data_IF_255827606899
#
_entry.id   IF_255827606899
#
_cell.length_a   1.000
_cell.length_b   1.000
_cell.length_c   1.000
_cell.angle_alpha   90.00
_cell.angle_beta   90.00
_cell.angle_gamma   90.00
#
_symmetry.space_group_name_H-M   'P 1'
#
loop_
_entity.id
_entity.type
_entity.pdbx_description
1 polymer ?
#
# COMPACT_ATOMS: atom_id res chain seq x y z
N UNK A 1 5.75 51.88 7.38
CA UNK A 1 6.95 50.69 6.72
C UNK A 1 7.23 49.81 8.28
N UNK A 2 7.13 49.14 8.90
CA UNK A 2 7.39 49.29 9.71
C UNK A 2 7.35 47.04 10.61
N UNK A 3 7.07 46.82 9.06
CA UNK A 3 6.84 45.29 9.01
C UNK A 3 8.00 43.99 8.38
N UNK A 4 9.43 44.47 8.86
CA UNK A 4 10.37 43.85 8.63
C UNK A 4 11.35 43.66 9.83
N UNK A 5 11.05 44.28 10.84
CA UNK A 5 11.89 43.98 11.70
C UNK A 5 10.96 43.50 13.25
N UNK A 6 10.19 42.36 13.50
CA UNK A 6 9.74 41.25 13.49
C UNK A 6 9.65 39.99 12.83
N UNK A 7 10.48 39.18 12.52
CA UNK A 7 11.08 37.98 11.73
C UNK A 7 12.40 38.07 12.04
N UNK A 8 12.74 37.52 13.47
CA UNK A 8 14.58 37.04 13.64
C UNK A 8 14.76 37.36 14.74
N UNK A 9 14.35 37.30 15.71
CA UNK A 9 14.81 37.52 17.12
C UNK A 9 15.90 36.37 18.03
N UNK A 10 17.27 36.77 17.34
CA UNK A 10 17.80 36.01 18.81
C UNK A 10 18.73 34.58 18.13
N UNK A 11 19.06 34.45 17.21
CA UNK A 11 20.33 33.54 17.17
C UNK A 11 21.81 34.01 18.31
N UNK A 12 21.54 33.68 19.27
CA UNK A 12 22.72 33.85 20.49
C UNK A 12 23.63 33.12 20.25
N UNK A 13 24.69 33.09 20.14
CA UNK A 13 26.09 32.90 20.60
C UNK A 13 26.32 31.31 20.64
N UNK A 14 27.42 30.78 19.44
CA UNK A 14 28.15 29.50 19.85
C UNK A 14 28.81 28.70 20.88
N UNK A 15 27.80 27.76 21.78
CA UNK A 15 28.43 26.70 23.23
C UNK A 15 27.88 25.49 22.20
N UNK A 16 28.96 24.84 21.46
CA UNK A 16 28.94 23.87 20.45
C UNK A 16 28.92 22.70 21.76
N UNK A 17 27.76 21.82 22.23
CA UNK A 17 27.24 21.47 23.23
C UNK A 17 26.18 20.30 23.05
N UNK A 18 25.92 19.39 23.13
CA UNK A 18 24.92 18.13 22.63
C UNK A 18 23.47 18.81 23.06
N UNK A 19 23.50 19.86 24.15
CA UNK A 19 22.22 20.39 24.13
C UNK A 19 21.75 21.21 23.69
N UNK A 20 22.64 21.83 22.30
CA UNK A 20 22.47 22.98 21.35
C UNK A 20 21.87 22.29 20.04
N UNK A 21 22.74 20.64 19.78
CA UNK A 21 22.25 19.59 18.97
C UNK A 21 20.93 18.79 19.19
N UNK A 22 20.54 19.00 20.45
CA UNK A 22 19.82 18.69 21.19
C UNK A 22 18.20 19.68 20.57
N UNK A 23 17.96 20.58 20.84
CA UNK A 23 17.32 21.74 21.01
C UNK A 23 16.99 22.07 19.27
N UNK A 24 18.17 22.01 18.37
CA UNK A 24 17.90 21.98 16.76
C UNK A 24 17.34 20.98 16.34
N UNK A 25 17.76 19.65 16.48
CA UNK A 25 17.78 18.60 16.17
C UNK A 25 16.13 18.16 16.31
N UNK A 26 15.78 18.58 17.53
CA UNK A 26 14.17 18.12 18.01
C UNK A 26 13.11 18.30 17.71
N UNK A 27 13.05 19.59 16.84
CA UNK A 27 11.93 19.80 16.05
C UNK A 27 11.81 18.54 14.18
N UNK A 28 13.02 18.72 14.04
CA UNK A 28 13.46 17.75 13.00
C UNK A 28 12.99 16.33 13.47
N UNK A 29 13.42 15.98 14.33
CA UNK A 29 12.79 14.43 14.58
C UNK A 29 11.75 14.00 15.15
N UNK A 30 11.18 15.59 15.79
CA UNK A 30 9.27 15.18 15.65
C UNK A 30 8.74 15.35 14.11
N UNK A 31 9.12 16.13 13.47
CA UNK A 31 8.90 15.97 12.29
C UNK A 31 8.89 14.68 11.63
N UNK A 32 10.50 14.23 11.71
CA UNK A 32 10.48 12.92 10.67
C UNK A 32 9.96 11.81 11.67
N UNK A 33 9.77 11.38 12.97
CA UNK A 33 8.98 10.75 13.76
C UNK A 33 7.14 10.60 13.30
N UNK A 34 6.60 12.11 12.77
CA UNK A 34 5.19 11.97 12.61
C UNK A 34 5.04 11.32 11.16
N UNK A 35 6.40 12.10 10.53
CA UNK A 35 6.12 11.80 8.55
C UNK A 35 5.94 10.33 8.77
N UNK A 36 7.23 10.14 9.45
CA UNK A 36 7.28 7.98 9.42
C UNK A 36 6.00 7.91 10.04
N UNK A 37 5.53 7.96 11.31
CA UNK A 37 4.22 7.23 11.36
C UNK A 37 2.89 7.45 10.43
N UNK A 38 3.07 8.50 9.99
CA UNK A 38 1.90 8.69 8.86
C UNK A 38 2.17 8.02 7.66
N UNK A 39 3.01 7.74 6.83
CA UNK A 39 3.65 6.62 5.86
C UNK A 39 3.86 5.26 6.02
N UNK A 40 4.21 4.95 7.29
CA UNK A 40 4.53 3.39 7.28
C UNK A 40 3.15 2.59 7.80
N UNK A 41 2.23 3.30 8.71
CA UNK A 41 1.26 2.87 8.78
C UNK A 41 -0.03 2.55 7.65
N UNK A 42 -0.17 3.40 6.91
CA UNK A 42 -0.90 3.10 5.72
C UNK A 42 -0.29 1.97 5.23
N UNK A 43 0.76 1.97 4.82
CA UNK A 43 1.60 1.04 4.04
C UNK A 43 1.30 -0.56 4.47
N UNK A 44 1.49 -1.03 5.90
CA UNK A 44 1.58 -2.17 6.21
C UNK A 44 0.20 -2.53 6.16
N UNK A 45 -1.09 -1.84 5.91
CA UNK A 45 -2.64 -1.52 5.97
C UNK A 45 -3.05 -2.59 4.68
N UNK A 46 -2.83 -1.81 3.29
CA UNK A 46 -2.59 -2.16 2.71
C UNK A 46 -2.12 -3.84 2.26
N UNK A 47 -0.72 -3.65 2.23
CA UNK A 47 -0.23 -4.81 1.98
C UNK A 47 -0.76 -5.71 2.38
N UNK A 48 -1.21 -5.79 4.15
CA UNK A 48 -1.83 -7.10 4.64
C UNK A 48 -2.94 -7.24 3.94
N UNK A 49 -3.77 -6.19 3.68
CA UNK A 49 -5.49 -6.40 3.10
C UNK A 49 -5.10 -7.26 1.67
N UNK A 50 -3.94 -6.75 0.80
CA UNK A 50 -3.79 -7.44 -0.68
C UNK A 50 -3.33 -8.87 -0.59
N UNK A 51 -2.41 -9.37 0.48
CA UNK A 51 -1.85 -10.68 0.89
C UNK A 51 -3.50 -10.96 1.28
N UNK A 52 -3.98 -10.85 2.19
CA UNK A 52 -5.32 -11.35 2.29
C UNK A 52 -6.40 -12.04 1.56
N UNK A 53 -6.44 -10.63 0.50
CA UNK A 53 -7.69 -10.79 -0.92
C UNK A 53 -6.84 -12.05 -1.70
N UNK A 54 -5.58 -12.03 -1.77
CA UNK A 54 -4.57 -12.88 -2.84
C UNK A 54 -4.91 -14.66 -1.74
N UNK A 55 -4.93 -14.65 -0.69
CA UNK A 55 -4.90 -15.38 -0.02
C UNK A 55 -6.27 -16.40 0.03
N UNK A 56 -7.22 -15.51 0.32
CA UNK A 56 -9.00 -16.06 0.36
C UNK A 56 -9.27 -16.66 -1.43
N UNK A 57 -8.82 -16.30 -2.00
CA UNK A 57 -9.06 -16.52 -3.70
C UNK A 57 -9.30 -18.14 -3.65
N UNK A 58 -10.36 -18.67 -4.38
CA UNK A 58 -10.69 -19.82 -4.83
C UNK A 58 -11.11 -20.23 -6.19
N UNK A 59 -11.27 -21.40 -6.06
CA UNK A 59 -12.19 -22.27 -7.29
C UNK A 59 -13.15 -21.53 -7.82
N UNK A 60 -13.33 -20.93 -8.54
CA UNK A 60 -14.44 -20.40 -9.20
C UNK A 60 -14.92 -19.12 -8.97
N UNK A 61 -13.69 -18.33 -8.10
CA UNK A 61 -13.89 -16.68 -8.37
C UNK A 61 -13.94 -16.05 -9.51
N UNK A 62 -14.33 -15.13 -9.75
CA UNK A 62 -14.33 -14.16 -10.93
C UNK A 62 -13.06 -13.06 -10.59
N UNK A 63 -12.43 -13.33 -11.05
CA UNK A 63 -10.90 -11.42 -10.74
C UNK A 63 -10.71 -10.76 -11.53
N UNK A 64 -9.88 -9.78 -11.22
CA UNK A 64 -9.47 -8.49 -12.60
C UNK A 64 -7.98 -8.77 -11.82
N UNK A 65 -7.22 -8.97 -12.74
CA UNK A 65 -5.82 -9.11 -12.89
C UNK A 65 -5.38 -7.86 -12.84
N UNK A 66 -3.95 -6.91 -12.93
CA UNK A 66 -3.52 -6.05 -13.01
C UNK A 66 -3.47 -5.16 -14.41
N UNK A 67 -3.30 -6.20 -15.49
CA UNK A 67 -3.66 -5.87 -16.99
C UNK A 67 -5.12 -5.39 -16.97
N UNK A 68 -5.94 -5.77 -16.35
CA UNK A 68 -7.31 -4.85 -16.89
C UNK A 68 -8.44 -6.93 -17.19
N UNK A 69 -7.38 -7.42 -17.39
CA UNK A 69 -8.21 -8.92 -17.83
C UNK A 69 -9.17 -9.50 -16.86
N UNK A 70 -10.62 -9.87 -16.97
CA UNK A 70 -11.41 -10.42 -16.24
C UNK A 70 -11.42 -11.59 -16.77
N UNK A 71 -11.76 -12.90 -15.60
CA UNK A 71 -11.96 -14.05 -15.74
C UNK A 71 -12.38 -14.64 -14.74
N UNK A 72 -12.84 -16.24 -14.87
CA UNK A 72 -12.79 -17.10 -13.90
C UNK A 72 -12.02 -18.23 -13.19
N UNK A 73 -11.79 -18.43 -12.05
CA UNK A 73 -10.21 -19.29 -11.18
C UNK A 73 -10.76 -20.32 -11.81
N UNK A 74 -9.91 -21.49 -12.54
CA UNK A 74 -10.57 -22.38 -13.03
C UNK A 74 -9.45 -23.85 -11.86
N UNK A 75 -8.10 -23.53 -11.57
CA UNK A 75 -7.27 -24.05 -10.98
C UNK A 75 -6.47 -23.15 -9.75
N UNK A 76 -6.14 -23.41 -8.80
CA UNK A 76 -4.83 -22.97 -8.31
C UNK A 76 -4.18 -23.75 -7.98
N UNK A 77 -2.36 -23.85 -8.09
CA UNK A 77 -1.76 -24.27 -7.87
C UNK A 77 -0.08 -23.53 -7.17
N UNK A 78 -0.38 -23.44 -5.93
CA UNK A 78 0.61 -22.78 -4.72
C UNK A 78 0.51 -21.77 -5.46
N UNK A 79 1.58 -20.38 -6.07
CA UNK A 79 1.70 -18.91 -6.00
C UNK A 79 0.97 -18.88 -7.98
N UNK A 80 0.17 -20.18 -8.33
CA UNK A 80 0.00 -19.90 -9.66
C UNK A 80 -1.49 -19.72 -9.91
N UNK A 81 -2.06 -19.29 -11.01
CA UNK A 81 -3.66 -19.26 -11.08
C UNK A 81 -4.06 -19.87 -12.73
N UNK A 82 -4.84 -20.82 -12.82
CA UNK A 82 -5.64 -21.10 -14.28
C UNK A 82 -6.44 -19.89 -14.30
N UNK A 83 -6.43 -19.15 -14.86
CA UNK A 83 -7.69 -18.20 -15.37
C UNK A 83 -8.42 -18.74 -16.85
N UNK A 84 -9.58 -18.85 -17.11
CA UNK A 84 -10.22 -19.07 -17.97
C UNK A 84 -10.91 -17.38 -18.39
N UNK A 85 -10.92 -17.10 -19.53
CA UNK A 85 -11.41 -15.50 -20.27
C UNK A 85 -11.80 -15.87 -21.60
N UNK A 86 -12.64 -15.18 -21.50
CA UNK A 86 -13.54 -15.04 -22.88
C UNK A 86 -14.25 -15.78 -23.06
N UNK A 87 -15.18 -15.70 -24.74
CA UNK A 87 -16.17 -16.41 -24.95
C UNK A 87 -15.46 -18.12 -25.25
N UNK A 88 -14.56 -17.74 -25.72
CA UNK A 88 -13.41 -19.23 -26.14
C UNK A 88 -12.78 -19.94 -25.47
N UNK A 89 -13.21 -19.65 -23.92
CA UNK A 89 -12.74 -20.25 -23.04
C UNK A 89 -11.30 -20.32 -22.93
N UNK A 90 -10.66 -19.47 -23.16
CA UNK A 90 -9.12 -19.47 -23.42
C UNK A 90 -8.52 -19.64 -22.09
N UNK A 91 -8.00 -20.51 -21.59
CA UNK A 91 -6.53 -20.91 -20.73
C UNK A 91 -5.53 -20.59 -20.39
N UNK A 92 -4.77 -19.65 -19.49
CA UNK A 92 -3.80 -18.96 -19.24
C UNK A 92 -3.31 -19.33 -17.90
N UNK A 93 -2.11 -19.18 -17.20
CA UNK A 93 -1.87 -19.35 -16.07
C UNK A 93 -1.10 -17.65 -16.17
N UNK A 94 -1.51 -17.06 -14.57
CA UNK A 94 -0.72 -16.23 -14.39
C UNK A 94 -0.64 -16.24 -12.50
N UNK A 95 0.49 -15.47 -12.30
CA UNK A 95 0.66 -15.80 -10.64
C UNK A 95 -0.52 -15.04 -10.28
N UNK A 96 -0.30 -15.59 -8.22
CA UNK A 96 -1.25 -14.85 -7.85
C UNK A 96 -1.11 -13.25 -7.00
N UNK A 97 0.32 -12.95 -7.42
CA UNK A 97 0.58 -11.59 -7.13
C UNK A 97 -0.21 -10.54 -8.22
N UNK A 98 -0.72 -11.01 -9.71
CA UNK A 98 -0.93 -10.25 -10.38
C UNK A 98 -2.54 -10.17 -10.52
N UNK A 99 -3.28 -10.65 -9.33
CA UNK A 99 -4.62 -10.11 -9.05
C UNK A 99 -4.29 -9.25 -8.41
N UNK A 100 -5.72 -8.23 -9.28
CA UNK A 100 -5.89 -7.12 -8.47
C UNK A 100 -6.88 -6.93 -7.93
N UNK A 101 -8.32 -7.49 -8.09
CA UNK A 101 -9.24 -7.32 -7.01
C UNK A 101 -10.22 -9.14 -7.47
N UNK A 102 -11.10 -9.23 -6.56
CA UNK A 102 -11.82 -10.18 -6.73
C UNK A 102 -13.43 -9.47 -7.35
N UNK A 103 -14.07 -10.10 -7.86
CA UNK A 103 -15.63 -9.28 -8.19
C UNK A 103 -16.48 -9.74 -7.80
N UNK A 104 -16.30 -11.34 -8.03
CA UNK A 104 -17.76 -12.38 -7.71
C UNK A 104 -16.83 -13.65 -6.98
N UNK A 105 -17.73 -13.72 -5.54
CA UNK A 105 -16.96 -15.31 -4.89
C UNK A 105 -17.73 -16.33 -5.20
N UNK A 106 -16.96 -17.43 -5.32
CA UNK A 106 -17.77 -18.51 -5.79
C UNK A 106 -18.49 -19.14 -4.22
N UNK A 107 -19.70 -18.59 -4.79
CA UNK A 107 -20.93 -19.14 -4.23
C UNK A 107 -21.66 -18.01 -3.49
N UNK A 108 -21.26 -16.85 -3.98
CA UNK A 108 -22.12 -15.41 -3.70
C UNK A 108 -23.22 -14.97 -4.70
N UNK A 109 -23.69 -15.68 -5.61
CA UNK A 109 -24.00 -15.76 -6.98
C UNK A 109 -25.56 -16.44 -6.81
N UNK A 110 -25.99 -16.25 -5.55
CA UNK A 110 -27.20 -17.17 -5.31
C UNK A 110 -28.05 -16.55 -4.20
N UNK A 111 -27.82 -15.22 -4.64
CA UNK A 111 -29.42 -14.44 -4.27
C UNK A 111 -30.24 -13.83 -4.97
#
# INVERSE_FOLDING_TARGET
MNFLLQAGDEGGAAAGGFGAILSTALPILLLVVVFYFFLYRPQKKQEKEVRNMRASIEVGDVITTAGGIVGIVVKIKDDMLLLESGADRTKFQIQKWAVHSVLSKAGEESE
#
